data_IF_254481490172
#
_entry.id   IF_254481490172
#
_cell.length_a   1.000
_cell.length_b   1.000
_cell.length_c   1.000
_cell.angle_alpha   90.00
_cell.angle_beta   90.00
_cell.angle_gamma   90.00
#
_symmetry.space_group_name_H-M   'P 1'
#
loop_
_entity.id
_entity.type
_entity.pdbx_description
1 polymer ?
#
# COMPACT_ATOMS: atom_id res chain seq x y z
N UNK A 1 11.24 -19.67 22.76
CA UNK A 1 10.12 -19.11 22.82
C UNK A 1 10.00 -17.70 21.12
N UNK A 2 11.03 -17.14 21.74
CA UNK A 2 10.71 -15.89 20.13
C UNK A 2 11.20 -16.22 18.51
N UNK A 3 11.78 -17.69 18.63
CA UNK A 3 12.05 -17.93 17.99
C UNK A 3 11.53 -18.73 17.15
N UNK A 4 10.54 -19.39 17.67
CA UNK A 4 9.41 -20.34 17.15
C UNK A 4 8.58 -19.29 16.38
N UNK A 5 8.39 -18.36 17.05
CA UNK A 5 7.37 -17.36 16.24
C UNK A 5 7.27 -16.74 14.97
N UNK A 6 9.11 -15.97 15.15
CA UNK A 6 9.78 -15.99 13.88
C UNK A 6 9.27 -16.88 12.51
N UNK A 7 10.00 -18.24 12.57
CA UNK A 7 10.59 -19.28 12.35
C UNK A 7 8.48 -19.49 11.02
N UNK A 8 7.77 -19.75 12.17
CA UNK A 8 6.68 -20.17 11.64
C UNK A 8 6.16 -18.15 10.69
N UNK A 9 6.18 -17.67 11.02
CA UNK A 9 6.05 -16.20 10.16
C UNK A 9 6.65 -16.01 8.92
N UNK A 10 8.10 -16.89 8.69
CA UNK A 10 8.78 -16.89 8.00
C UNK A 10 8.17 -17.89 6.72
N UNK A 11 8.02 -19.32 7.14
CA UNK A 11 7.41 -20.10 6.28
C UNK A 11 5.93 -19.97 6.37
N UNK A 12 4.67 -19.21 6.92
CA UNK A 12 3.67 -18.88 6.29
C UNK A 12 3.65 -17.59 5.14
N UNK A 13 4.90 -16.73 5.37
CA UNK A 13 5.04 -15.58 4.01
C UNK A 13 5.59 -16.69 2.80
N UNK A 14 6.68 -17.53 2.93
CA UNK A 14 7.07 -18.47 1.91
C UNK A 14 5.74 -18.83 1.23
N UNK A 15 5.07 -19.60 1.98
CA UNK A 15 4.02 -20.79 1.24
C UNK A 15 2.81 -19.39 0.72
N UNK A 16 2.68 -18.85 1.37
CA UNK A 16 1.84 -17.32 0.60
C UNK A 16 2.51 -16.87 -0.54
N UNK A 17 3.82 -16.62 -0.64
CA UNK A 17 4.29 -15.97 -1.79
C UNK A 17 4.33 -17.32 -2.79
N UNK A 18 4.57 -18.10 -2.84
CA UNK A 18 4.25 -19.19 -3.68
C UNK A 18 2.97 -19.40 -4.33
N UNK A 19 1.47 -19.53 -3.37
CA UNK A 19 0.50 -19.63 -3.49
C UNK A 19 0.13 -18.17 -4.71
N UNK A 20 0.56 -17.00 -4.15
CA UNK A 20 0.61 -15.73 -4.60
C UNK A 20 1.04 -15.93 -6.13
N UNK A 21 2.56 -16.41 -6.23
CA UNK A 21 3.02 -16.48 -7.72
C UNK A 21 2.98 -17.72 -8.73
N UNK A 22 1.90 -18.59 -7.83
CA UNK A 22 1.78 -19.59 -9.19
C UNK A 22 0.22 -19.39 -9.60
N UNK A 23 -0.47 -18.93 -8.84
CA UNK A 23 -1.80 -18.23 -9.07
C UNK A 23 -2.03 -16.78 -9.60
N UNK A 24 -1.22 -16.02 -10.39
CA UNK A 24 -0.98 -14.47 -10.80
C UNK A 24 -2.41 -13.96 -10.95
N UNK A 25 -3.19 -14.84 -11.88
CA UNK A 25 -4.37 -14.38 -12.41
C UNK A 25 -5.62 -14.04 -11.68
N UNK A 26 -6.00 -15.55 -10.26
CA UNK A 26 -7.08 -15.69 -9.42
C UNK A 26 -6.87 -14.76 -8.52
N UNK A 27 -7.64 -13.82 -9.16
CA UNK A 27 -8.11 -12.14 -8.32
C UNK A 27 -8.65 -12.38 -6.67
N UNK A 28 -9.58 -12.98 -5.91
CA UNK A 28 -9.85 -13.18 -5.19
C UNK A 28 -8.53 -13.95 -3.84
N UNK A 29 -7.60 -14.61 -4.67
CA UNK A 29 -6.71 -15.33 -3.70
C UNK A 29 -5.73 -14.21 -3.91
N UNK A 30 -5.51 -13.35 -5.25
CA UNK A 30 -4.53 -12.16 -5.02
C UNK A 30 -4.63 -11.48 -3.70
N UNK A 31 -6.53 -10.65 -4.12
CA UNK A 31 -6.59 -9.96 -2.71
C UNK A 31 -6.57 -10.90 -1.17
N UNK A 32 -6.70 -11.96 -1.24
CA UNK A 32 -6.76 -13.11 0.34
C UNK A 32 -5.43 -12.96 0.50
N UNK A 33 -4.03 -12.84 -0.36
CA UNK A 33 -2.83 -12.79 -0.29
C UNK A 33 -2.46 -11.18 0.14
N UNK A 34 -2.95 -10.19 -0.91
CA UNK A 34 -2.63 -9.03 0.02
C UNK A 34 -2.54 -8.78 1.54
N UNK A 35 -3.97 -9.21 1.70
CA UNK A 35 -4.60 -9.11 3.25
C UNK A 35 -3.91 -9.85 4.25
N UNK A 36 -3.53 -11.15 3.84
CA UNK A 36 -2.23 -11.80 4.66
C UNK A 36 -1.01 -10.57 5.01
N UNK A 37 -0.24 -10.50 3.84
CA UNK A 37 0.41 -9.61 3.62
C UNK A 37 0.67 -8.54 4.95
N UNK A 38 -1.08 -7.58 4.97
CA UNK A 38 -1.28 -6.78 5.14
C UNK A 38 -1.30 -7.27 6.93
N UNK A 39 -2.03 -8.18 7.09
CA UNK A 39 -2.19 -8.74 8.79
C UNK A 39 -0.59 -9.09 8.98
N UNK A 40 0.23 -9.43 8.83
CA UNK A 40 1.61 -10.25 8.73
C UNK A 40 2.39 -8.45 9.40
N UNK A 41 1.96 -7.44 8.47
CA UNK A 41 2.78 -6.07 8.54
C UNK A 41 2.25 -5.77 10.02
N UNK A 42 0.76 -5.32 10.10
CA UNK A 42 0.10 -5.15 11.36
C UNK A 42 0.41 -5.85 12.44
N UNK A 43 1.12 -7.08 12.44
CA UNK A 43 1.09 -8.08 13.69
C UNK A 43 2.67 -8.25 14.41
N UNK A 44 3.48 -7.34 12.95
CA UNK A 44 5.33 -7.83 13.21
C UNK A 44 5.76 -7.04 12.15
N UNK A 45 7.11 -7.06 12.30
CA UNK A 45 8.32 -6.55 11.17
C UNK A 45 8.02 -6.71 9.75
N UNK A 46 7.59 -6.00 8.87
CA UNK A 46 7.88 -6.71 7.58
C UNK A 46 8.60 -7.32 6.88
N UNK A 47 8.48 -8.44 6.64
CA UNK A 47 9.62 -9.26 6.14
C UNK A 47 9.81 -8.66 4.49
N UNK A 48 11.17 -8.77 4.15
CA UNK A 48 12.27 -8.51 2.78
C UNK A 48 11.23 -9.46 1.70
N UNK A 49 10.92 -8.34 0.74
CA UNK A 49 9.68 -8.71 -0.47
C UNK A 49 8.51 -8.93 -0.38
N UNK A 50 7.88 -7.90 0.90
CA UNK A 50 6.45 -8.21 1.08
C UNK A 50 5.92 -7.02 0.25
N UNK A 51 6.73 -5.69 -0.13
CA UNK A 51 6.17 -4.62 -0.65
C UNK A 51 6.42 -4.82 -2.01
N UNK A 52 7.41 -5.79 -2.50
CA UNK A 52 7.52 -6.36 -4.15
C UNK A 52 6.31 -7.25 -4.76
N UNK A 53 5.96 -7.79 -3.25
CA UNK A 53 5.04 -8.93 -3.72
C UNK A 53 3.18 -8.36 -3.83
N UNK A 54 2.95 -7.05 -3.28
CA UNK A 54 2.06 -6.46 -3.02
C UNK A 54 2.27 -5.31 -4.62
N UNK A 55 3.21 -4.46 -4.03
CA UNK A 55 3.23 -4.16 -5.95
C UNK A 55 2.51 -4.75 -7.29
N UNK A 56 3.40 -6.17 -7.11
CA UNK A 56 3.39 -6.56 -8.66
C UNK A 56 1.51 -6.75 -8.43
N UNK A 57 1.08 -7.29 -6.97
CA UNK A 57 -0.39 -7.78 -7.11
C UNK A 57 -1.05 -6.60 -7.59
N UNK A 58 -1.00 -5.44 -7.29
CA UNK A 58 -1.55 -3.85 -7.21
C UNK A 58 -1.57 -3.79 -8.89
N UNK A 59 -0.42 -3.67 -8.89
CA UNK A 59 -0.38 -4.06 -10.51
C UNK A 59 -1.01 -4.51 -12.04
N UNK A 60 -0.97 -5.96 -11.51
CA UNK A 60 -1.37 -6.98 -11.75
C UNK A 60 -3.14 -6.93 -12.37
N UNK A 61 -3.74 -6.49 -11.14
CA UNK A 61 -5.12 -6.34 -10.87
C UNK A 61 -5.58 -5.28 -10.63
N UNK A 62 -5.79 -4.75 -11.45
CA UNK A 62 -5.93 -3.20 -11.09
C UNK A 62 -7.34 -2.92 -10.44
N UNK A 63 -8.12 -3.64 -11.01
CA UNK A 63 -9.70 -3.85 -11.33
C UNK A 63 -10.44 -4.53 -9.74
N UNK A 64 -9.34 -4.89 -9.20
CA UNK A 64 -9.87 -5.65 -8.22
C UNK A 64 -10.03 -4.75 -6.70
N UNK A 65 -11.03 -4.18 -6.40
CA UNK A 65 -11.28 -3.59 -5.05
C UNK A 65 -10.40 -4.41 -3.64
N UNK A 66 -10.76 -5.81 -3.65
CA UNK A 66 -9.73 -6.26 -2.73
C UNK A 66 -8.22 -5.92 -2.86
N UNK A 67 -8.13 -6.56 -3.70
CA UNK A 67 -6.51 -6.16 -4.22
C UNK A 67 -6.03 -4.50 -3.65
N UNK A 68 -6.77 -3.73 -4.46
CA UNK A 68 -6.12 -2.21 -4.10
C UNK A 68 -6.48 -1.90 -3.00
N UNK A 69 -7.45 -2.30 -2.25
CA UNK A 69 -7.66 -2.12 -0.79
C UNK A 69 -6.97 -2.21 0.25
N UNK A 70 -6.70 -3.87 0.33
CA UNK A 70 -5.57 -4.70 0.78
C UNK A 70 -4.28 -3.77 0.46
N UNK A 71 -3.65 -3.86 -0.69
CA UNK A 71 -2.57 -2.96 -0.78
C UNK A 71 -2.05 -2.16 -0.74
N UNK A 72 -2.59 -0.57 -0.38
CA UNK A 72 -3.05 0.46 0.22
C UNK A 72 -2.38 0.25 1.92
N UNK A 73 -3.23 -0.60 1.93
CA UNK A 73 -3.36 -0.71 3.33
C UNK A 73 -2.08 -1.51 4.02
N UNK A 74 -1.60 -2.49 3.43
CA UNK A 74 0.07 -2.98 3.15
C UNK A 74 1.09 -1.64 3.06
N UNK A 75 1.26 -1.09 2.20
CA UNK A 75 2.16 -0.05 2.03
C UNK A 75 2.08 0.85 2.78
N UNK A 76 0.81 1.40 3.82
CA UNK A 76 0.84 2.45 4.83
C UNK A 76 1.59 1.42 5.67
N UNK A 77 1.06 0.26 5.95
CA UNK A 77 1.45 -0.54 7.43
C UNK A 77 3.71 -0.80 6.96
N UNK A 78 3.52 -1.02 5.89
CA UNK A 78 5.52 -1.04 5.45
C UNK A 78 5.89 0.26 5.68
N UNK A 79 5.37 1.63 5.01
CA UNK A 79 5.92 2.60 5.14
C UNK A 79 5.89 2.89 6.78
N UNK A 80 5.32 2.79 7.33
CA UNK A 80 5.20 3.35 8.81
C UNK A 80 6.05 2.50 9.58
N UNK A 81 6.10 1.33 9.33
CA UNK A 81 7.45 0.64 9.98
C UNK A 81 8.57 0.84 9.48
N UNK A 82 8.96 1.91 8.53
CA UNK A 82 10.37 1.86 7.88
C UNK A 82 11.08 0.91 7.24
N UNK A 83 10.35 0.24 6.74
CA UNK A 83 10.32 -0.81 5.80
C UNK A 83 11.28 0.18 4.14
N UNK A 84 12.52 -0.41 4.00
CA UNK A 84 13.19 0.32 3.25
C UNK A 84 12.61 -0.13 1.92
N UNK A 85 11.40 1.05 1.37
CA UNK A 85 11.31 0.63 -0.53
C UNK A 85 12.13 1.75 -1.47
N UNK A 86 12.75 1.80 -0.97
CA UNK A 86 13.69 3.09 -1.66
C UNK A 86 13.66 2.74 -3.59
N UNK A 87 14.04 0.97 -3.37
CA UNK A 87 14.02 0.49 -4.59
C UNK A 87 12.91 0.78 -5.67
N UNK A 88 11.60 0.52 -5.24
CA UNK A 88 10.75 0.45 -5.70
C UNK A 88 9.46 1.75 -5.47
N UNK A 89 10.02 2.97 -4.78
CA UNK A 89 9.56 3.91 -4.38
C UNK A 89 8.71 4.89 -5.32
N UNK A 90 9.05 4.93 -6.61
CA UNK A 90 8.03 5.54 -7.46
C UNK A 90 7.51 4.19 -8.17
N UNK A 91 7.47 3.16 -8.42
CA UNK A 91 6.54 2.53 -8.71
C UNK A 91 5.30 2.14 -7.58
N UNK A 92 5.38 2.19 -6.74
CA UNK A 92 4.98 1.89 -5.13
C UNK A 92 3.58 3.09 -5.17
N UNK A 93 4.14 4.15 -5.60
CA UNK A 93 3.57 5.64 -5.63
C UNK A 93 2.57 5.56 -6.76
N UNK A 94 3.07 5.50 -7.82
CA UNK A 94 2.38 5.03 -8.83
C UNK A 94 1.21 4.25 -9.20
N UNK A 95 1.85 2.99 -8.31
CA UNK A 95 0.34 1.65 -7.72
C UNK A 95 -0.70 2.69 -6.96
N UNK A 96 -0.40 2.81 -5.90
CA UNK A 96 -1.35 3.48 -4.69
C UNK A 96 -2.03 4.84 -6.01
N UNK A 97 -1.44 6.04 -6.50
CA UNK A 97 -2.02 6.75 -7.08
C UNK A 97 -3.56 6.03 -8.07
N UNK A 98 -2.80 5.10 -9.13
CA UNK A 98 -3.47 4.28 -9.81
C UNK A 98 -4.83 3.30 -9.28
N UNK A 99 -4.49 2.88 -8.11
CA UNK A 99 -5.63 2.35 -7.11
C UNK A 99 -6.69 3.49 -6.84
N UNK A 100 -5.94 4.43 -6.12
CA UNK A 100 -7.30 5.59 -5.49
C UNK A 100 -7.73 6.52 -6.77
N UNK A 101 -7.33 6.25 -7.88
CA UNK A 101 -8.17 6.99 -9.55
C UNK A 101 -8.90 5.79 -9.86
N UNK A 102 -8.43 4.08 -9.79
CA UNK A 102 -9.86 3.44 -10.45
C UNK A 102 -10.94 3.13 -9.47
N UNK A 103 -10.80 3.17 -7.85
CA UNK A 103 -11.49 3.30 -7.19
C UNK A 103 -12.06 4.52 -5.85
N UNK A 104 -12.10 5.45 -7.47
CA UNK A 104 -12.58 6.99 -6.82
C UNK A 104 -13.98 7.04 -5.78
N UNK A 105 -14.55 6.11 -5.73
CA UNK A 105 -15.79 6.02 -5.06
C UNK A 105 -15.81 5.51 -4.07
N UNK A 106 -15.24 5.01 -3.61
CA UNK A 106 -14.70 3.31 -2.52
C UNK A 106 -13.97 4.25 -1.85
N UNK A 107 -14.31 4.84 -0.33
CA UNK A 107 -13.83 5.55 0.60
C UNK A 107 -12.73 4.73 0.80
N UNK A 108 -12.73 3.21 1.68
CA UNK A 108 -11.67 2.72 2.35
C UNK A 108 -10.47 2.67 1.16
N UNK A 109 -10.61 2.93 0.09
CA UNK A 109 -9.32 2.95 -1.14
C UNK A 109 -8.70 4.44 -1.05
N UNK A 110 -10.02 5.50 -0.70
CA UNK A 110 -9.23 6.60 -0.85
C UNK A 110 -8.64 7.27 0.93
N UNK A 111 -9.07 6.34 1.38
CA UNK A 111 -8.62 6.45 3.05
C UNK A 111 -6.74 5.68 3.07
N UNK A 112 -7.29 4.60 2.76
CA UNK A 112 -5.85 3.67 2.63
C UNK A 112 -4.90 4.72 1.76
N UNK A 113 -5.16 5.03 0.58
CA UNK A 113 -4.28 5.58 -0.20
C UNK A 113 -3.89 6.94 0.29
N UNK A 114 -4.62 8.03 0.87
CA UNK A 114 -3.88 9.16 1.33
C UNK A 114 -3.03 8.65 2.45
N UNK A 115 -3.23 7.79 3.30
CA UNK A 115 -2.60 7.31 4.55
C UNK A 115 -1.16 6.82 4.14
N UNK A 116 -1.45 6.02 3.03
CA UNK A 116 -0.08 5.12 1.93
C UNK A 116 0.80 6.37 1.69
N UNK A 117 0.28 7.36 0.93
CA UNK A 117 0.94 8.51 0.30
C UNK A 117 1.52 9.03 1.50
N UNK A 118 1.07 9.64 2.29
CA UNK A 118 1.41 10.48 4.03
C UNK A 118 3.01 9.62 3.82
N UNK A 119 2.42 8.15 4.57
CA UNK A 119 3.75 7.73 5.05
C UNK A 119 5.10 7.50 4.41
N UNK A 120 4.77 6.89 2.84
CA UNK A 120 5.81 6.78 2.03
C UNK A 120 6.63 8.23 1.84
N UNK A 121 5.94 9.70 1.71
CA UNK A 121 6.16 10.94 2.03
C UNK A 121 7.02 10.96 3.17
N UNK A 122 6.24 10.86 4.24
CA UNK A 122 7.30 10.53 5.97
C UNK A 122 8.47 10.20 6.11
N UNK A 123 8.69 8.74 5.15
CA UNK A 123 9.44 7.78 5.48
C UNK A 123 10.93 7.90 4.63
N UNK A 124 10.39 8.67 3.33
CA UNK A 124 11.16 8.88 2.14
C UNK A 124 11.56 10.35 1.44
N UNK A 125 11.38 11.40 2.69
CA UNK A 125 10.69 12.87 2.18
C UNK A 125 11.66 13.08 0.66
N UNK A 126 12.63 13.15 1.03
CA UNK A 126 13.69 13.42 -0.07
C UNK A 126 13.28 13.02 -1.27
N UNK A 127 13.68 11.86 -1.19
CA UNK A 127 12.85 10.82 -2.87
C UNK A 127 12.07 10.68 -3.00
N UNK A 128 11.14 11.24 -2.69
CA UNK A 128 9.42 11.57 -2.50
C UNK A 128 9.64 12.74 -3.08
N UNK A 129 9.68 13.82 -2.45
CA UNK A 129 9.57 15.34 -3.21
C UNK A 129 10.62 15.44 -4.24
N UNK A 130 11.94 14.57 -4.80
CA UNK A 130 11.85 14.77 -5.99
C UNK A 130 11.35 13.36 -6.84
N UNK A 131 10.78 12.94 -6.61
CA UNK A 131 9.54 12.00 -7.30
C UNK A 131 9.38 12.47 -8.27
N UNK A 132 9.16 12.04 -9.97
CA UNK A 132 8.44 12.90 -11.22
C UNK A 132 6.89 12.58 -10.60
N UNK A 133 6.38 11.79 -9.17
CA UNK A 133 5.20 11.45 -8.74
C UNK A 133 4.50 12.64 -7.86
N UNK A 134 5.49 13.50 -7.56
CA UNK A 134 5.09 14.12 -6.43
C UNK A 134 4.01 15.24 -6.71
N UNK A 135 4.26 15.88 -7.97
CA UNK A 135 2.87 17.19 -8.92
C UNK A 135 1.56 16.37 -8.81
N UNK A 136 1.98 15.03 -9.24
CA UNK A 136 0.30 14.13 -9.39
C UNK A 136 0.11 13.68 -7.75
N UNK A 137 0.79 13.44 -7.12
CA UNK A 137 0.14 13.26 -5.72
C UNK A 137 -0.45 13.94 -5.22
N UNK A 138 0.32 15.31 -5.57
CA UNK A 138 -0.66 16.54 -4.90
C UNK A 138 -2.22 16.55 -5.29
N UNK A 139 -2.24 16.43 -6.79
CA UNK A 139 -3.13 17.06 -7.72
C UNK A 139 -4.38 15.65 -7.08
N UNK A 140 -4.06 14.38 -7.05
CA UNK A 140 -5.10 13.46 -6.47
C UNK A 140 -5.09 13.63 -5.31
N UNK A 141 -4.95 14.23 -4.42
CA UNK A 141 -4.89 13.67 -3.03
C UNK A 141 -5.91 15.29 -2.78
N UNK A 142 -5.70 16.38 -3.41
CA UNK A 142 -6.53 17.59 -3.78
C UNK A 142 -8.10 17.55 -3.94
N UNK A 143 -8.36 16.58 -4.84
CA UNK A 143 -9.00 15.93 -5.71
C UNK A 143 -9.99 15.13 -4.94
N UNK A 144 -9.14 14.25 -4.13
CA UNK A 144 -9.83 13.16 -3.07
C UNK A 144 -10.62 13.69 -1.87
N UNK A 145 -9.93 14.78 -1.76
CA UNK A 145 -10.67 15.56 -0.29
C UNK A 145 -11.91 16.65 -1.18
N UNK A 146 -11.52 16.74 -2.42
CA UNK A 146 -12.49 17.91 -2.80
C UNK A 146 -14.11 16.71 -3.09
N UNK A 147 -13.99 15.43 -3.26
CA UNK A 147 -14.66 14.49 -3.52
C UNK A 147 -15.22 13.79 -2.48
N UNK A 148 -14.55 14.16 -1.22
CA UNK A 148 -14.86 13.36 0.35
C UNK A 148 -14.91 14.31 1.23
N UNK A 149 -15.56 15.15 1.15
CA UNK A 149 -15.36 16.53 1.93
C UNK A 149 -15.98 16.06 3.11
N UNK A 150 -17.05 14.79 3.37
CA UNK A 150 -17.41 14.76 4.81
C UNK A 150 -17.05 13.47 5.45
N UNK A 151 -15.91 13.04 4.90
CA UNK A 151 -14.86 12.24 5.21
C UNK A 151 -13.96 12.63 6.09
N UNK A 152 -14.13 12.98 7.30
CA UNK A 152 -12.72 13.37 8.61
C UNK A 152 -11.50 12.73 8.18
N UNK A 153 -11.38 11.54 8.28
CA UNK A 153 -10.48 10.61 8.17
C UNK A 153 -9.74 11.46 6.69
N UNK A 154 -10.49 11.48 5.15
CA UNK A 154 -9.91 11.25 4.71
C UNK A 154 -9.41 12.84 4.38
N UNK A 155 -10.21 13.85 5.10
CA UNK A 155 -9.50 15.39 5.23
C UNK A 155 -8.24 15.01 5.90
N UNK A 156 -8.01 14.47 7.34
CA UNK A 156 -7.23 14.46 8.30
C UNK A 156 -5.75 13.82 7.51
N UNK A 157 -5.81 12.73 6.50
CA UNK A 157 -4.90 11.95 5.58
C UNK A 157 -4.32 12.84 4.95
N UNK A 158 -5.27 13.87 3.84
CA UNK A 158 -5.36 14.60 2.84
C UNK A 158 -4.27 15.42 3.02
N UNK A 159 -4.26 16.55 4.28
CA UNK A 159 -3.69 17.27 4.90
C UNK A 159 -2.15 16.73 5.37
N UNK A 160 -2.36 15.58 5.83
CA UNK A 160 -0.99 15.24 5.88
C UNK A 160 0.00 15.13 5.15
N UNK A 161 -0.72 14.40 3.71
CA UNK A 161 -0.03 14.04 2.57
C UNK A 161 0.47 15.32 1.98
N UNK A 162 -0.25 16.55 2.19
CA UNK A 162 0.17 17.98 1.51
C UNK A 162 0.97 18.58 2.30
N UNK A 163 1.50 18.10 3.77
CA UNK A 163 2.54 18.54 4.14
C UNK A 163 3.77 18.02 3.95
N UNK A 164 3.65 17.53 2.41
CA UNK A 164 5.50 17.33 2.06
C UNK A 164 6.23 18.18 1.13
#
# INVERSE_FOLDING_TARGET
PQNVGLLIREEIFGTILEGINEHKSHEALQAMGCGLLWALACHGRPLPGMADAVLRAMLRHPSSLGVQLHGCAAVHSFASKEMNMSAILGSIISAVLSAMHGHKDKVEVQEYGCAALFSLASSNFTQFVASASCERTIEVVLKTMQAHQTQVTIQEQGCCALCI
#
